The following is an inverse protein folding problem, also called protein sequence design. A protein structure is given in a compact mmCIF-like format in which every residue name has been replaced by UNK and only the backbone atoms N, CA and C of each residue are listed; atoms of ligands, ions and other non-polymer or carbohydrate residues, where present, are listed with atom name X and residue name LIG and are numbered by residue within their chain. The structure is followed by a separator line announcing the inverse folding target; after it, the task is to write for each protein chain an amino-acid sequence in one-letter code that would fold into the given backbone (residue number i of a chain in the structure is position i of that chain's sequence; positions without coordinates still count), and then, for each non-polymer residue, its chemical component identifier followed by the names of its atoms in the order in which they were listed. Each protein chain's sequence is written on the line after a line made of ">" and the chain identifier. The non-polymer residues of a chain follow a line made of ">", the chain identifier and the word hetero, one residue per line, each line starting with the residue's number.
data_IF_288056719770
#
_entry.id   IF_288056719770
#
_cell.length_a   1.000
_cell.length_b   1.000
_cell.length_c   1.000
_cell.angle_alpha   90.00
_cell.angle_beta   90.00
_cell.angle_gamma   90.00
#
_symmetry.space_group_name_H-M   'P 1'
#
loop_
_entity.id
_entity.type
_entity.pdbx_description
1 polymer ?
#
# COMPACT_ATOMS: atom_id res chain seq x y z
N UNK A 1 -3.31 8.44 22.55
CA UNK A 1 -2.91 8.19 21.19
C UNK A 1 -2.75 9.86 20.97
N UNK A 2 -1.11 10.28 19.83
CA UNK A 2 -1.29 11.24 19.31
C UNK A 2 -1.33 11.40 18.26
N UNK A 3 -0.93 12.42 17.59
CA UNK A 3 -0.95 13.22 16.06
C UNK A 3 0.23 12.54 15.39
N UNK A 4 1.06 11.39 16.23
CA UNK A 4 1.98 10.62 15.78
C UNK A 4 1.53 9.25 14.72
N UNK A 5 0.13 9.03 15.50
CA UNK A 5 -0.44 8.20 14.67
C UNK A 5 -0.69 8.41 12.89
N UNK A 6 -1.36 9.52 13.09
CA UNK A 6 -1.47 9.62 12.09
C UNK A 6 -0.63 10.18 10.77
N UNK A 7 0.64 10.74 11.59
CA UNK A 7 1.17 10.81 10.51
C UNK A 7 3.13 9.86 10.08
N UNK A 8 2.08 8.37 11.35
CA UNK A 8 2.81 6.89 10.62
C UNK A 8 2.26 6.69 9.80
N UNK A 9 0.65 6.91 9.55
CA UNK A 9 0.05 6.25 8.48
C UNK A 9 1.06 7.18 7.03
N UNK A 10 0.20 8.23 7.09
CA UNK A 10 0.72 8.85 5.89
C UNK A 10 1.68 8.57 5.36
N UNK A 11 3.06 8.66 6.56
CA UNK A 11 4.63 8.14 5.81
C UNK A 11 4.23 6.25 5.12
N UNK A 12 3.66 5.40 5.92
CA UNK A 12 3.64 4.28 5.51
C UNK A 12 2.75 4.07 3.85
N UNK A 13 1.00 4.98 3.57
CA UNK A 13 1.10 5.36 2.76
C UNK A 13 1.87 5.85 1.23
N UNK A 14 2.65 7.00 2.05
CA UNK A 14 3.18 7.36 0.35
C UNK A 14 4.40 6.70 0.38
N UNK A 15 5.02 5.66 1.02
CA UNK A 15 5.78 4.72 0.76
C UNK A 15 5.38 3.19 -0.16
N UNK A 16 4.01 3.00 0.24
CA UNK A 16 3.13 1.96 -0.60
C UNK A 16 2.41 2.43 -1.67
N UNK A 17 2.44 3.71 -1.99
CA UNK A 17 1.76 4.22 -3.07
C UNK A 17 3.00 4.05 -3.85
N UNK A 18 4.21 4.39 -3.80
CA UNK A 18 5.74 4.91 -4.48
C UNK A 18 5.97 3.78 -5.02
N UNK A 19 5.79 2.07 -3.74
CA UNK A 19 6.37 0.67 -4.63
C UNK A 19 5.13 0.35 -5.64
N UNK A 20 3.89 0.74 -5.07
CA UNK A 20 2.93 0.52 -6.75
C UNK A 20 2.90 1.06 -7.79
N UNK A 21 3.44 2.40 -7.52
CA UNK A 21 3.88 3.01 -8.88
C UNK A 21 4.83 3.01 -9.49
N UNK A 22 6.01 2.24 -8.97
CA UNK A 22 7.35 2.00 -9.48
C UNK A 22 7.35 -0.07 -9.71
N UNK A 23 5.82 -0.40 -9.98
CA UNK A 23 5.76 -1.96 -10.46
C UNK A 23 4.94 -1.80 -12.13
N UNK A 24 6.50 -1.10 -12.86
CA UNK A 24 6.12 -0.60 -14.16
C UNK A 24 6.02 -2.05 -15.36
N UNK A 25 6.83 -3.09 -14.97
CA UNK A 25 6.91 -4.46 -15.76
C UNK A 25 6.25 -5.37 -15.52
N UNK A 26 5.57 -5.64 -14.40
CA UNK A 26 4.70 -7.14 -14.11
C UNK A 26 3.43 -7.30 -14.55
N UNK A 27 3.28 -7.32 -15.48
CA UNK A 27 1.22 -7.88 -15.51
C UNK A 27 1.10 -8.90 -14.30
N UNK A 28 0.51 -8.14 -13.07
CA UNK A 28 0.41 -9.20 -11.78
C UNK A 28 -1.15 -9.51 -11.87
N UNK A 29 -2.05 -9.96 -11.79
CA UNK A 29 -3.44 -9.97 -11.67
C UNK A 29 -4.00 -8.94 -10.65
N UNK A 30 -3.10 -9.16 -9.47
CA UNK A 30 -3.57 -8.53 -8.61
C UNK A 30 -2.99 -6.89 -8.55
N UNK A 31 -2.48 -6.62 -9.68
CA UNK A 31 -1.75 -5.29 -9.55
C UNK A 31 -3.29 -4.07 -10.14
N UNK A 32 -4.51 -4.99 -10.07
CA UNK A 32 -5.43 -3.84 -10.79
C UNK A 32 -5.87 -3.33 -9.55
N UNK A 33 -6.10 -4.65 -8.72
CA UNK A 33 -6.31 -4.26 -7.01
C UNK A 33 -5.68 -3.50 -6.33
N UNK A 34 -4.30 -3.85 -6.58
CA UNK A 34 -3.34 -2.51 -5.66
C UNK A 34 -3.39 -0.85 -6.21
N UNK A 35 -3.64 -1.18 -7.53
CA UNK A 35 -3.71 0.22 -7.91
C UNK A 35 -5.24 0.89 -7.50
N UNK A 36 -6.03 0.02 -7.62
CA UNK A 36 -7.33 0.41 -6.69
C UNK A 36 -7.43 1.11 -5.38
N UNK A 37 -6.98 0.29 -4.56
CA UNK A 37 -6.20 0.66 -3.28
C UNK A 37 -5.78 1.58 -2.83
N UNK A 38 -4.07 1.87 -3.58
CA UNK A 38 -3.75 3.22 -3.68
C UNK A 38 -4.21 4.35 -4.34
N UNK A 39 -5.39 4.53 -5.25
CA UNK A 39 -6.36 5.56 -5.70
C UNK A 39 -6.68 6.18 -4.14
N UNK A 40 -7.84 4.76 -3.32
CA UNK A 40 -8.30 5.38 -2.21
C UNK A 40 -7.32 5.78 -1.63
N UNK A 41 -6.40 5.55 -0.79
CA UNK A 41 -5.35 5.80 -0.01
C UNK A 41 -4.57 6.65 -0.14
N UNK A 42 -4.26 7.79 -1.42
CA UNK A 42 -4.24 8.95 -1.87
C UNK A 42 -5.05 10.04 -1.41
N UNK A 43 -6.35 9.71 -1.61
CA UNK A 43 -7.27 10.64 -1.15
C UNK A 43 -7.62 10.27 0.15
N UNK A 44 -7.61 9.18 0.97
CA UNK A 44 -7.44 9.75 2.20
C UNK A 44 -5.93 10.26 3.14
N UNK A 45 -5.16 10.02 2.22
CA UNK A 45 -3.66 10.84 2.75
C UNK A 45 -3.63 12.28 2.71
N UNK A 46 -4.45 12.71 1.30
CA UNK A 46 -5.08 14.17 1.45
C UNK A 46 -5.58 14.75 2.69
N UNK A 47 -7.03 13.82 3.17
CA UNK A 47 -7.65 14.55 4.42
C UNK A 47 -6.67 14.10 5.49
N UNK A 48 -5.56 13.24 5.30
CA UNK A 48 -5.00 13.35 6.81
C UNK A 48 -3.47 14.24 6.80
N UNK A 49 -3.30 14.78 5.82
CA UNK A 49 -2.30 15.77 6.06
C UNK A 49 -2.78 16.99 5.93
N UNK A 50 -3.94 17.63 5.56
CA UNK A 50 -4.72 18.91 6.38
C UNK A 50 -5.02 18.47 7.24
N UNK A 51 -5.47 17.44 8.44
CA UNK A 51 -5.75 17.05 9.79
C UNK A 51 -4.36 17.74 10.21
N UNK A 52 -3.16 17.21 10.24
CA UNK A 52 -1.64 17.86 10.45
C UNK A 52 -1.15 19.24 10.22
N UNK A 53 -1.75 19.85 9.15
CA UNK A 53 -1.35 20.69 8.65
C UNK A 53 -1.81 22.15 9.23
N UNK A 54 -3.33 21.75 9.62
CA UNK A 54 -4.46 22.83 10.23
C UNK A 54 -4.81 22.17 11.60
N UNK A 55 -3.39 20.98 12.44
CA UNK A 55 -3.59 20.71 13.45
C UNK A 55 -5.17 20.74 14.10
N UNK A 56 -6.31 20.08 13.18
CA UNK A 56 -7.05 19.34 13.49
C UNK A 56 -7.54 18.80 15.29
N UNK A 57 -8.29 19.61 16.05
CA UNK A 57 -8.57 18.72 17.22
C UNK A 57 -8.78 17.25 16.35
N UNK A 58 -8.42 16.25 17.15
CA UNK A 58 -8.85 14.66 16.74
C UNK A 58 -8.80 13.86 18.19
N UNK A 59 -10.22 12.88 18.01
CA UNK A 59 -10.25 11.96 19.30
C UNK A 59 -9.00 10.73 19.40
N UNK A 60 -9.60 10.07 20.54
CA UNK A 60 -8.57 8.63 20.51
C UNK A 60 -9.19 7.98 19.60
N UNK A 61 -10.33 8.00 19.30
CA UNK A 61 -11.09 6.76 18.06
C UNK A 61 -10.35 6.76 16.87
N UNK A 62 -10.26 8.20 16.34
CA UNK A 62 -9.29 8.22 15.02
C UNK A 62 -7.70 7.59 15.24
N UNK A 63 -6.75 7.50 16.50
CA UNK A 63 -5.89 7.53 16.30
C UNK A 63 -5.54 6.30 16.28
N UNK A 64 -6.71 5.40 16.72
CA UNK A 64 -6.35 3.66 17.10
C UNK A 64 -6.89 3.35 15.79
N UNK A 65 -7.76 4.01 14.96
CA UNK A 65 -8.07 3.48 13.46
C UNK A 65 -6.96 3.75 12.05
N UNK A 66 -6.28 4.95 12.75
CA UNK A 66 -4.98 5.22 12.00
C UNK A 66 -3.80 4.55 12.30
N UNK A 67 -3.93 4.05 13.28
CA UNK A 67 -3.04 2.74 13.91
C UNK A 67 -2.82 1.70 13.12
N UNK A 68 -4.52 1.03 13.11
CA UNK A 68 -4.92 -0.15 12.50
C UNK A 68 -4.26 -0.28 11.21
N UNK A 69 -4.88 0.84 10.72
CA UNK A 69 -4.76 1.17 9.12
C UNK A 69 -3.32 1.05 8.35
N UNK A 70 -2.11 1.65 9.65
CA UNK A 70 -0.98 1.68 8.97
C UNK A 70 -0.41 0.56 9.58
N UNK A 71 -0.75 -0.82 10.15
CA UNK A 71 -0.24 -2.24 10.08
C UNK A 71 -0.93 -2.53 9.37
N UNK A 72 -1.86 -2.55 8.46
CA UNK A 72 -2.54 -3.15 7.23
C UNK A 72 -1.74 -2.80 6.31
N UNK A 73 -1.40 -1.30 5.96
CA UNK A 73 -0.97 -1.20 4.76
C UNK A 73 0.29 -1.50 5.05
N UNK A 74 1.17 -1.49 6.31
CA UNK A 74 2.37 -2.25 5.83
C UNK A 74 2.35 -3.80 5.94
N UNK A 75 1.59 -4.31 6.35
CA UNK A 75 1.31 -5.58 5.81
C UNK A 75 1.11 -6.03 4.14
N UNK A 76 0.33 -5.70 3.68
CA UNK A 76 0.18 -5.09 2.16
C UNK A 76 1.53 -4.71 1.77
N UNK A 77 2.67 -3.70 2.39
CA UNK A 77 3.29 -3.39 1.63
C UNK A 77 4.41 -4.46 1.45
N UNK A 78 4.46 -5.51 2.65
CA UNK A 78 5.63 -6.59 2.37
C UNK A 78 5.24 -7.18 1.90
N UNK A 79 3.82 -7.89 1.83
CA UNK A 79 3.21 -8.90 1.02
C UNK A 79 4.01 -8.75 -0.63
N UNK A 80 3.34 -7.45 -1.09
CA UNK A 80 4.15 -6.97 -2.28
C UNK A 80 5.48 -6.82 -2.06
N UNK A 81 6.54 -6.52 -1.44
CA UNK A 81 7.84 -6.89 -1.60
C UNK A 81 8.37 -8.06 -1.74
N UNK A 82 8.09 -8.88 -1.04
CA UNK A 82 8.19 -10.52 -0.85
C UNK A 82 7.27 -11.30 -2.01
N UNK A 83 6.23 -10.45 -2.74
CA UNK A 83 5.82 -11.34 -4.46
C UNK A 83 7.03 -11.33 -5.39
N UNK A 84 7.45 -12.68 -5.61
CA UNK A 84 8.12 -12.64 -6.88
C UNK A 84 7.25 -13.65 -7.69
N UNK A 85 7.18 -13.31 -9.20
CA UNK A 85 6.30 -13.90 -10.17
C UNK A 85 7.24 -15.39 -10.47
N UNK A 86 8.25 -15.92 -9.86
CA UNK A 86 9.03 -17.18 -9.50
C UNK A 86 8.41 -17.89 -8.64
N UNK A 87 7.24 -17.75 -7.82
CA UNK A 87 7.02 -18.39 -6.40
C UNK A 87 5.81 -19.68 -7.30
N UNK A 88 5.48 -19.20 -9.01
CA UNK A 88 4.20 -19.95 -9.24
C UNK A 88 5.21 -21.31 -9.65
N UNK A 89 5.63 -22.42 -9.81
CA UNK A 89 6.02 -23.50 -10.31
C UNK A 89 5.39 -24.27 -11.45
N UNK A 90 3.96 -23.32 -11.37
CA UNK A 90 3.09 -23.76 -12.67
C UNK A 90 3.40 -22.48 -13.97
N UNK A 91 3.79 -21.64 -13.82
CA UNK A 91 4.12 -20.73 -14.78
C UNK A 91 5.30 -20.41 -15.47
N UNK A 92 6.33 -21.15 -14.76
CA UNK A 92 7.44 -21.37 -15.69
C UNK A 92 7.49 -22.39 -16.74
N UNK A 93 6.81 -23.47 -16.33
CA UNK A 93 6.21 -24.53 -17.69
C UNK A 93 5.81 -23.78 -18.70
N UNK A 94 4.68 -22.72 -18.98
CA UNK A 94 4.51 -22.29 -20.04
C UNK A 94 5.19 -21.44 -20.84
N UNK A 95 6.08 -20.97 -20.15
CA UNK A 95 6.90 -19.64 -20.58
C UNK A 95 8.15 -20.80 -22.25
N UNK A 96 8.48 -21.83 -21.43
CA UNK A 96 9.82 -22.55 -21.85
C UNK A 96 8.99 -23.26 -23.30
N UNK A 97 7.78 -23.62 -23.57
CA UNK A 97 6.75 -24.16 -24.53
C UNK A 97 7.11 -23.40 -25.66
N UNK A 98 6.81 -21.90 -26.16
CA UNK A 98 6.50 -20.95 -26.94
C UNK A 98 8.00 -20.72 -27.47
N UNK A 99 9.34 -20.94 -26.79
CA UNK A 99 10.36 -20.98 -27.69
C UNK A 99 11.21 -22.23 -28.37
N UNK A 100 10.62 -23.72 -28.16
CA UNK A 100 11.66 -24.73 -28.92
C UNK A 100 10.42 -25.32 -30.23
#
# INVERSE_FOLDING_TARGET
>A
MDIASIKCLINSISRFVHLVSSQTSKRIPIQKDYRTIVDVLKLLKSLLDEVVDFKIPSDDILYKECDELDMAVNGAREFMEKWSPKSSKILSVSANLLFR
#
